data_IF_323557006489
#
_entry.id   IF_323557006489
#
_cell.length_a   1.000
_cell.length_b   1.000
_cell.length_c   1.000
_cell.angle_alpha   90.00
_cell.angle_beta   90.00
_cell.angle_gamma   90.00
#
_symmetry.space_group_name_H-M   'P 1'
#
loop_
_entity.id
_entity.type
_entity.pdbx_description
1 polymer ?
#
# COMPACT_ATOMS: atom_id res chain seq x y z
N UNK A 1 27.00 -14.65 2.56
CA UNK A 1 27.51 -13.62 2.42
C UNK A 1 26.56 -12.69 1.06
N UNK A 2 26.02 -11.98 1.57
CA UNK A 2 24.30 -11.34 0.93
C UNK A 2 24.89 -10.42 -0.17
N UNK A 3 24.09 -10.39 -1.27
CA UNK A 3 24.37 -9.99 -2.71
C UNK A 3 23.73 -8.42 -2.57
N UNK A 4 24.57 -8.10 -1.36
CA UNK A 4 24.06 -6.67 -1.32
C UNK A 4 23.71 -5.72 -2.62
N UNK A 5 22.53 -5.47 -2.65
CA UNK A 5 22.05 -3.97 -4.15
C UNK A 5 23.52 -2.80 -3.74
N UNK A 6 23.55 -2.37 -5.19
CA UNK A 6 24.51 -1.12 -4.99
C UNK A 6 23.75 -0.22 -4.40
N UNK A 7 24.28 0.86 -3.37
CA UNK A 7 23.82 2.27 -2.66
C UNK A 7 23.66 2.95 -4.25
N UNK A 8 23.76 3.19 -5.32
CA UNK A 8 23.49 3.67 -6.13
C UNK A 8 22.06 2.99 -6.93
N UNK A 9 21.72 1.87 -6.65
CA UNK A 9 20.69 1.29 -7.83
C UNK A 9 20.05 1.70 -6.67
N UNK A 10 19.76 1.59 -5.38
CA UNK A 10 18.95 1.69 -4.38
C UNK A 10 18.23 3.27 -4.22
N UNK A 11 19.00 4.19 -4.44
CA UNK A 11 18.96 5.93 -4.42
C UNK A 11 18.04 5.54 -5.48
N UNK A 12 18.60 5.39 -6.67
CA UNK A 12 17.60 5.58 -7.93
C UNK A 12 16.50 4.79 -7.94
N UNK A 13 16.42 3.97 -7.23
CA UNK A 13 14.86 2.79 -6.86
C UNK A 13 13.80 4.00 -6.38
N UNK A 14 14.89 4.23 -5.25
CA UNK A 14 13.93 5.57 -4.09
C UNK A 14 13.41 6.99 -4.63
N UNK A 15 14.25 7.09 -6.10
CA UNK A 15 13.81 8.51 -6.59
C UNK A 15 12.83 8.19 -7.65
N UNK A 16 12.88 6.77 -8.13
CA UNK A 16 11.96 6.30 -9.63
C UNK A 16 10.74 6.42 -8.86
N UNK A 17 10.18 5.53 -7.10
CA UNK A 17 9.34 5.30 -6.25
C UNK A 17 8.54 6.95 -6.28
N UNK A 18 9.40 7.57 -5.79
CA UNK A 18 9.53 8.97 -5.23
C UNK A 18 8.69 9.21 -6.46
N UNK A 19 9.19 9.41 -7.30
CA UNK A 19 8.72 10.27 -8.66
C UNK A 19 7.57 9.99 -9.42
N UNK A 20 7.24 8.91 -9.55
CA UNK A 20 5.45 7.97 -9.81
C UNK A 20 4.74 8.53 -8.76
N UNK A 21 5.11 9.12 -7.51
CA UNK A 21 3.65 9.83 -6.73
C UNK A 21 3.54 11.00 -7.33
N UNK A 22 2.18 11.22 -7.51
CA UNK A 22 1.22 12.20 -7.88
C UNK A 22 1.58 13.40 -6.68
N UNK A 23 2.75 14.82 -7.01
CA UNK A 23 2.36 16.12 -6.69
C UNK A 23 0.99 16.69 -6.34
N UNK A 24 0.26 16.33 -6.60
CA UNK A 24 -1.08 17.36 -6.51
C UNK A 24 -2.25 16.14 -5.90
N UNK A 25 -1.85 15.14 -5.08
CA UNK A 25 -3.04 14.34 -4.86
C UNK A 25 -2.58 14.53 -3.10
N UNK A 26 -3.74 15.06 -2.56
CA UNK A 26 -3.26 15.78 -1.28
C UNK A 26 -2.67 14.91 -0.03
N UNK A 27 -3.51 13.34 -0.37
CA UNK A 27 -2.75 12.47 0.36
C UNK A 27 -2.36 11.55 0.19
N UNK A 28 -2.75 10.64 -0.92
CA UNK A 28 -1.86 9.16 -1.20
C UNK A 28 -0.80 9.50 -2.27
N UNK A 29 -0.02 10.44 -1.77
CA UNK A 29 1.08 10.97 -2.13
C UNK A 29 2.38 10.19 -1.75
N UNK A 30 4.14 11.03 -2.28
CA UNK A 30 5.13 10.12 -1.67
C UNK A 30 4.81 10.35 -0.10
N UNK A 31 4.62 11.26 0.79
CA UNK A 31 4.59 11.63 1.99
C UNK A 31 3.86 10.41 2.62
N UNK A 32 2.88 9.84 2.08
CA UNK A 32 1.94 8.86 2.93
C UNK A 32 2.72 7.67 2.86
N UNK A 33 3.32 7.19 1.55
CA UNK A 33 3.88 5.87 1.38
C UNK A 33 5.34 5.83 2.06
N UNK A 34 5.78 6.93 2.19
CA UNK A 34 7.28 7.16 2.91
C UNK A 34 6.77 6.56 4.44
N UNK A 35 5.34 7.63 5.10
CA UNK A 35 5.11 6.86 6.26
C UNK A 35 4.55 5.81 6.67
N UNK A 36 3.76 5.12 5.57
CA UNK A 36 3.87 4.08 5.88
C UNK A 36 4.78 2.81 5.59
N UNK A 37 5.89 3.13 4.86
CA UNK A 37 7.45 2.59 4.90
C UNK A 37 8.26 2.63 6.76
N UNK A 38 7.76 4.03 6.65
CA UNK A 38 8.24 4.49 8.20
C UNK A 38 7.68 3.62 9.76
N UNK A 39 6.75 3.24 9.62
CA UNK A 39 5.31 2.85 10.18
C UNK A 39 5.89 1.03 10.33
N UNK A 40 6.06 0.58 8.97
CA UNK A 40 6.33 -0.63 8.57
C UNK A 40 8.10 -0.90 9.54
N UNK A 41 9.02 -0.01 9.11
CA UNK A 41 10.03 -0.28 10.28
C UNK A 41 9.91 -0.08 11.50
N UNK A 42 9.53 0.59 12.28
CA UNK A 42 8.91 1.18 13.34
C UNK A 42 8.56 -0.82 14.23
N UNK A 43 7.01 -0.90 13.52
CA UNK A 43 6.89 -2.42 13.87
C UNK A 43 7.48 -3.30 13.95
N UNK A 44 8.41 -3.66 12.83
CA UNK A 44 9.48 -4.31 12.64
C UNK A 44 10.63 -4.31 13.74
N UNK A 45 10.91 -3.21 14.02
CA UNK A 45 12.01 -2.90 15.04
C UNK A 45 11.63 -2.44 16.22
N UNK A 46 10.86 -1.67 16.86
CA UNK A 46 10.25 -0.98 17.73
C UNK A 46 9.34 -2.19 18.71
N UNK A 47 8.18 -2.47 17.59
CA UNK A 47 7.56 -3.48 17.74
C UNK A 47 7.77 -5.22 17.78
N UNK A 48 9.23 -5.31 17.30
CA UNK A 48 9.73 -6.87 17.15
C UNK A 48 9.10 -7.95 16.57
N UNK A 49 8.00 -7.46 15.50
CA UNK A 49 7.93 -8.25 14.43
C UNK A 49 8.83 -8.71 14.04
N UNK A 50 10.60 -8.01 13.36
CA UNK A 50 11.33 -8.58 12.50
C UNK A 50 11.42 -10.19 12.78
N UNK A 51 11.81 -10.33 14.24
CA UNK A 51 11.85 -11.74 14.80
C UNK A 51 11.02 -12.75 14.39
N UNK A 52 9.83 -12.74 13.75
CA UNK A 52 8.89 -13.18 13.27
C UNK A 52 8.76 -13.96 12.04
N UNK A 53 9.33 -12.81 11.20
CA UNK A 53 9.78 -13.04 10.05
C UNK A 53 10.83 -12.94 9.52
N UNK A 54 10.87 -13.73 8.00
CA UNK A 54 12.29 -14.17 7.23
C UNK A 54 12.60 -13.12 6.35
N UNK A 55 14.30 -12.87 6.36
CA UNK A 55 14.16 -11.71 5.34
C UNK A 55 13.47 -11.61 4.21
N UNK A 56 12.92 -12.26 3.36
CA UNK A 56 12.50 -11.77 2.20
C UNK A 56 11.03 -11.29 2.70
N UNK A 57 10.25 -11.76 3.69
CA UNK A 57 9.30 -11.27 3.95
C UNK A 57 9.07 -9.57 4.34
N UNK A 58 10.69 -9.36 4.97
CA UNK A 58 11.14 -7.76 5.22
C UNK A 58 11.31 -7.07 4.11
N UNK A 59 11.68 -7.86 3.29
CA UNK A 59 11.89 -6.78 1.84
C UNK A 59 10.90 -6.80 1.23
N UNK A 60 10.46 -7.82 1.26
CA UNK A 60 9.11 -7.42 0.59
C UNK A 60 7.70 -6.89 1.32
N UNK A 61 7.77 -6.32 2.12
CA UNK A 61 6.94 -5.55 3.40
C UNK A 61 7.41 -4.08 2.96
N UNK A 62 8.79 -3.85 2.99
CA UNK A 62 9.08 -2.16 2.57
C UNK A 62 9.48 -2.18 1.26
N UNK A 63 9.23 -2.80 0.12
CA UNK A 63 9.48 -2.30 -1.44
C UNK A 63 7.80 -2.04 -1.10
N UNK A 64 6.60 -3.21 -0.33
CA UNK A 64 5.37 -2.89 -1.06
C UNK A 64 5.16 -1.83 0.07
N UNK A 65 5.28 -1.26 1.15
CA UNK A 65 4.70 -0.04 1.86
C UNK A 65 5.37 1.27 0.70
N UNK A 66 6.55 1.32 0.15
CA UNK A 66 6.75 2.48 -0.35
C UNK A 66 6.49 2.69 -1.85
N UNK A 67 5.54 1.45 -2.13
CA UNK A 67 4.84 1.28 -3.73
C UNK A 67 3.45 1.25 -3.76
N UNK A 68 2.57 0.59 -2.63
CA UNK A 68 1.76 -0.04 -2.48
C UNK A 68 0.51 1.26 -3.51
N UNK A 69 1.07 2.63 -3.47
CA UNK A 69 0.02 3.91 -4.25
C UNK A 69 0.56 4.36 -5.24
N UNK A 70 1.30 3.80 -5.67
CA UNK A 70 2.25 4.22 -7.16
C UNK A 70 1.31 4.82 -8.16
N UNK A 71 1.18 6.29 -8.59
CA UNK A 71 0.43 6.23 -9.42
C UNK A 71 -1.13 7.01 -8.60
N UNK A 72 -0.77 6.48 -7.32
CA UNK A 72 -2.52 7.24 -6.75
C UNK A 72 -3.22 8.64 -7.81
N UNK A 73 -4.68 8.52 -7.73
CA UNK A 73 -4.96 9.50 -8.75
C UNK A 73 -5.74 10.49 -8.16
N UNK A 74 -6.16 10.20 -6.54
CA UNK A 74 -6.55 11.36 -6.07
C UNK A 74 -8.04 10.97 -5.62
N UNK A 75 -8.84 9.27 -6.11
CA UNK A 75 -9.72 9.12 -6.46
C UNK A 75 -9.92 7.08 -5.74
N UNK A 76 -11.12 6.89 -5.45
CA UNK A 76 -11.21 5.75 -4.91
C UNK A 76 -11.67 5.13 -6.08
N UNK A 77 -11.32 3.02 -6.25
CA UNK A 77 -12.04 2.13 -6.76
C UNK A 77 -13.42 2.43 -7.22
N UNK A 78 -14.40 2.94 -6.52
CA UNK A 78 -15.79 2.99 -6.80
C UNK A 78 -15.85 4.24 -8.14
N UNK A 79 -15.34 5.37 -7.91
CA UNK A 79 -15.01 6.49 -8.98
C UNK A 79 -14.38 5.85 -9.76
N UNK A 80 -13.41 5.11 -10.29
CA UNK A 80 -12.73 4.32 -11.32
C UNK A 80 -13.81 3.58 -12.22
N UNK A 81 -14.58 2.93 -11.40
CA UNK A 81 -15.68 2.04 -12.00
C UNK A 81 -16.77 2.95 -12.53
N UNK A 82 -17.14 4.06 -11.88
CA UNK A 82 -17.92 4.71 -12.19
C UNK A 82 -17.91 5.58 -13.63
N UNK A 83 -16.79 5.84 -13.55
CA UNK A 83 -15.96 6.91 -14.79
C UNK A 83 -15.57 5.99 -16.06
N UNK A 84 -16.02 4.84 -15.78
CA UNK A 84 -15.76 3.52 -16.97
C UNK A 84 -13.88 3.88 -17.65
N UNK A 85 -13.38 4.19 -16.79
CA UNK A 85 -11.56 4.86 -17.04
C UNK A 85 -11.21 3.30 -17.10
N UNK A 86 -10.38 3.57 -18.33
CA UNK A 86 -9.64 2.24 -18.85
C UNK A 86 -8.98 0.93 -17.96
N UNK A 87 -8.38 1.33 -16.91
CA UNK A 87 -8.19 0.54 -15.85
C UNK A 87 -9.07 -0.27 -15.11
N UNK A 88 -10.20 0.20 -15.33
CA UNK A 88 -11.99 -0.57 -14.63
C UNK A 88 -12.03 -1.60 -15.69
N UNK A 89 -11.50 -1.49 -16.96
CA UNK A 89 -11.94 -2.84 -18.04
C UNK A 89 -10.92 -3.62 -17.86
N UNK A 90 -9.65 -3.44 -17.02
CA UNK A 90 -8.43 -3.67 -17.02
C UNK A 90 -8.75 -5.41 -15.81
N UNK A 91 -9.22 -4.30 -14.86
CA UNK A 91 -9.76 -4.97 -13.46
C UNK A 91 -10.67 -4.65 -12.90
N UNK A 92 -11.02 -5.94 -12.35
CA UNK A 92 -12.46 -6.41 -11.94
C UNK A 92 -13.06 -5.62 -10.47
N UNK A 93 -11.28 -5.98 -9.45
CA UNK A 93 -11.63 -5.58 -8.09
C UNK A 93 -10.62 -4.97 -7.81
N UNK A 94 -10.02 -4.90 -6.44
CA UNK A 94 -9.01 -3.87 -6.09
C UNK A 94 -8.45 -3.18 -7.33
N UNK A 95 -9.24 -2.00 -8.37
CA UNK A 95 -8.78 -1.44 -9.47
C UNK A 95 -7.65 -1.17 -9.41
N UNK A 96 -7.00 -0.37 -8.25
CA UNK A 96 -6.02 0.85 -7.94
C UNK A 96 -5.01 0.18 -7.31
N UNK A 97 -5.44 -1.15 -6.27
CA UNK A 97 -4.19 -2.21 -6.30
C UNK A 97 -3.60 -2.58 -7.35
N UNK A 98 -4.18 -3.20 -8.18
CA UNK A 98 -3.31 -3.37 -9.39
C UNK A 98 -2.85 -2.62 -10.09
N UNK A 99 -3.50 -1.89 -10.10
CA UNK A 99 -2.30 -0.67 -10.97
C UNK A 99 -1.09 -0.12 -10.31
N UNK A 100 -1.22 -0.40 -8.76
CA UNK A 100 -0.31 0.06 -7.96
C UNK A 100 0.93 -0.85 -8.28
N UNK A 101 0.72 -2.14 -7.78
CA UNK A 101 1.36 -3.46 -8.02
C UNK A 101 2.18 -3.04 -9.79
N UNK A 102 1.28 -2.81 -10.37
CA UNK A 102 2.23 -2.78 -12.47
C UNK A 102 3.26 -2.11 -11.93
N UNK A 103 3.06 -0.10 -10.99
CA UNK A 103 3.85 0.46 -11.24
C UNK A 103 5.28 -0.04 -10.46
N UNK A 104 4.77 -0.85 -9.48
CA UNK A 104 5.73 -1.01 -9.07
C UNK A 104 7.00 -2.38 -9.43
N UNK A 105 6.28 -3.26 -10.47
CA UNK A 105 6.97 -3.89 -11.37
C UNK A 105 7.63 -3.04 -12.34
N UNK A 106 7.01 -2.31 -12.79
CA UNK A 106 7.38 -1.43 -13.97
C UNK A 106 8.79 -0.96 -13.18
N UNK A 107 8.85 -0.34 -12.13
CA UNK A 107 10.35 0.66 -11.38
C UNK A 107 10.85 -0.82 -11.26
N UNK A 108 10.90 -1.39 -10.63
CA UNK A 108 11.66 -2.68 -10.19
C UNK A 108 12.16 -3.39 -11.32
N UNK A 109 11.62 -3.45 -12.62
CA UNK A 109 12.26 -3.71 -13.80
C UNK A 109 13.05 -2.71 -14.70
N UNK A 110 13.02 -1.30 -14.42
CA UNK A 110 13.51 -0.54 -15.13
C UNK A 110 15.08 -0.47 -15.12
N UNK A 111 16.05 -0.28 -16.01
CA UNK A 111 17.21 -0.06 -16.24
C UNK A 111 17.77 0.43 -14.99
N UNK A 112 18.61 0.01 -14.11
CA UNK A 112 19.47 0.34 -12.89
C UNK A 112 18.53 1.09 -11.70
N UNK A 113 17.29 0.65 -11.61
CA UNK A 113 16.64 0.39 -10.37
C UNK A 113 15.95 -0.67 -9.85
N UNK A 114 16.73 -1.98 -10.52
CA UNK A 114 16.87 -3.45 -10.37
C UNK A 114 17.46 -3.97 -8.88
N UNK A 115 16.63 -3.44 -7.44
CA UNK A 115 17.11 -4.10 -6.46
C UNK A 115 17.09 -5.03 -5.79
N UNK A 116 16.07 -5.97 -6.54
CA UNK A 116 16.01 -7.39 -6.42
C UNK A 116 16.79 -8.39 -7.65
N UNK A 117 17.97 -7.40 -8.45
CA UNK A 117 18.74 -8.57 -9.40
C UNK A 117 19.98 -9.44 -9.03
N UNK A 118 19.42 -8.93 -7.29
CA UNK A 118 20.98 -10.04 -6.46
C UNK A 118 20.55 -11.37 -6.23
N UNK A 119 18.64 -11.48 -6.39
CA UNK A 119 18.22 -12.54 -5.51
C UNK A 119 17.94 -13.81 -6.89
N UNK A 120 18.37 -14.94 -6.12
CA UNK A 120 18.04 -16.55 -7.03
C UNK A 120 16.70 -16.18 -7.80
N UNK A 121 16.25 -17.27 -8.74
CA UNK A 121 14.75 -16.90 -9.28
C UNK A 121 13.51 -17.31 -8.78
N UNK A 122 13.66 -18.20 -7.53
CA UNK A 122 12.57 -18.58 -6.81
C UNK A 122 12.30 -17.80 -5.42
N UNK A 123 14.33 -17.31 -5.42
CA UNK A 123 13.68 -16.04 -4.13
C UNK A 123 12.94 -14.60 -4.53
N UNK A 124 12.95 -14.39 -6.19
CA UNK A 124 12.77 -13.51 -6.82
C UNK A 124 11.10 -13.75 -7.18
N UNK A 125 11.25 -14.28 -7.51
CA UNK A 125 9.26 -15.75 -7.34
C UNK A 125 8.55 -14.77 -6.76
N UNK A 126 9.21 -15.35 -5.06
CA UNK A 126 9.09 -15.64 -3.45
C UNK A 126 8.59 -13.98 -3.31
N UNK A 127 9.81 -13.08 -2.97
CA UNK A 127 9.64 -11.86 -2.70
C UNK A 127 8.22 -10.96 -3.99
N UNK A 128 8.52 -11.47 -5.31
CA UNK A 128 7.73 -10.25 -6.14
C UNK A 128 5.75 -11.49 -5.80
N UNK A 129 5.62 -12.76 -5.01
CA UNK A 129 4.16 -13.14 -4.50
C UNK A 129 3.96 -12.26 -3.51
N UNK A 130 4.68 -11.83 -2.29
CA UNK A 130 4.54 -11.17 -1.38
C UNK A 130 4.05 -9.98 -1.64
N UNK A 131 5.11 -9.35 -2.55
CA UNK A 131 4.97 -7.81 -2.58
C UNK A 131 3.54 -7.43 -3.41
N UNK A 132 2.72 -8.31 -4.01
CA UNK A 132 1.72 -8.25 -4.99
C UNK A 132 0.35 -8.25 -3.75
N UNK A 133 0.84 -9.50 -2.88
CA UNK A 133 0.20 -9.83 -1.81
C UNK A 133 -0.17 -8.22 -1.17
N UNK A 134 0.40 -7.94 -0.52
CA UNK A 134 1.15 -7.05 0.28
C UNK A 134 0.56 -5.46 -0.08
N UNK A 135 0.20 -5.31 -1.52
CA UNK A 135 -0.08 -4.00 -2.11
C UNK A 135 -1.44 -4.22 -1.90
N UNK A 136 -2.07 -5.64 -2.91
CA UNK A 136 -3.44 -5.35 -2.74
C UNK A 136 -4.06 -5.54 -1.49
N UNK A 137 -3.25 -6.11 -0.30
CA UNK A 137 -4.04 -5.76 1.05
C UNK A 137 -4.33 -4.54 1.31
N UNK A 138 -3.46 -3.41 1.17
CA UNK A 138 -4.57 -2.34 1.12
C UNK A 138 -5.58 -1.60 0.81
N UNK A 139 -6.22 -2.67 -0.07
CA UNK A 139 -7.90 -2.73 -0.29
C UNK A 139 -8.56 -2.72 0.95
N UNK A 140 -9.40 -1.38 1.69
CA UNK A 140 -9.99 -1.70 2.63
C UNK A 140 -11.01 -2.67 2.55
N UNK A 141 -11.80 -3.03 1.35
CA UNK A 141 -12.42 -4.25 1.14
C UNK A 141 -12.19 -5.46 1.61
N UNK A 142 -10.83 -5.58 0.69
CA UNK A 142 -9.88 -6.98 1.43
C UNK A 142 -9.69 -7.08 2.70
N UNK A 143 -9.11 -5.64 3.57
CA UNK A 143 -9.01 -6.16 4.93
C UNK A 143 -10.48 -6.28 5.52
N UNK A 144 -11.65 -5.96 5.43
CA UNK A 144 -12.96 -5.93 5.99
C UNK A 144 -12.90 -7.32 5.32
N UNK A 145 -13.54 -8.19 4.52
CA UNK A 145 -13.88 -9.44 4.12
C UNK A 145 -12.83 -10.32 5.14
N UNK A 146 -11.20 -10.20 5.35
CA UNK A 146 -10.38 -11.05 5.73
C UNK A 146 -10.14 -10.92 7.19
N UNK A 147 -10.48 -9.54 7.63
CA UNK A 147 -10.23 -9.65 9.28
C UNK A 147 -10.47 -10.33 10.35
N UNK A 148 -11.88 -10.81 9.97
CA UNK A 148 -12.68 -11.73 10.79
C UNK A 148 -12.13 -13.53 10.92
N UNK A 149 -11.34 -13.66 10.11
CA UNK A 149 -10.43 -15.06 10.32
C UNK A 149 -9.57 -14.59 11.23
N UNK A 150 -8.72 -13.64 11.17
CA UNK A 150 -7.56 -13.10 11.93
C UNK A 150 -7.98 -13.04 13.30
N UNK A 151 -8.58 -12.33 13.50
CA UNK A 151 -9.57 -11.98 14.65
C UNK A 151 -10.52 -13.22 15.50
N UNK A 152 -10.46 -13.89 14.69
CA UNK A 152 -11.21 -15.62 15.22
C UNK A 152 -9.67 -16.05 15.64
N UNK A 153 -9.04 -16.62 14.97
CA UNK A 153 -7.68 -17.23 14.92
C UNK A 153 -6.58 -16.72 16.49
N UNK A 154 -6.62 -15.48 16.73
CA UNK A 154 -6.37 -14.91 18.38
C UNK A 154 -7.18 -15.18 19.25
N UNK A 155 -8.87 -15.01 19.16
CA UNK A 155 -9.31 -15.09 19.78
C UNK A 155 -9.23 -16.45 20.36
N UNK A 156 -9.46 -17.63 19.77
CA UNK A 156 -8.72 -19.08 19.85
C UNK A 156 -8.13 -19.61 20.22
N UNK A 157 -6.96 -18.46 20.38
CA UNK A 157 -5.08 -18.94 20.56
C UNK A 157 -5.02 -19.53 19.45
N UNK A 158 -5.87 -20.14 18.20
CA UNK A 158 -5.25 -20.75 17.13
C UNK A 158 -4.21 -20.01 16.66
N UNK A 159 -3.99 -18.75 16.59
CA UNK A 159 -3.09 -18.38 15.64
C UNK A 159 -1.34 -18.95 15.25
N UNK A 160 -1.10 -19.14 14.42
CA UNK A 160 0.44 -19.77 14.06
C UNK A 160 1.11 -19.39 13.17
N UNK A 161 2.04 -18.69 13.44
CA UNK A 161 2.89 -17.79 12.06
C UNK A 161 3.67 -18.89 11.03
N UNK A 162 4.10 -20.06 12.02
CA UNK A 162 4.40 -20.90 11.02
C UNK A 162 3.91 -21.29 9.79
N UNK A 163 2.04 -21.86 10.10
CA UNK A 163 1.23 -21.89 9.15
C UNK A 163 1.34 -20.95 7.73
N UNK A 164 1.99 -21.15 6.51
CA UNK A 164 1.83 -20.53 5.40
C UNK A 164 0.32 -19.30 5.27
N UNK A 165 -0.72 -19.93 5.22
CA UNK A 165 -1.50 -19.14 4.64
C UNK A 165 -2.25 -18.33 6.13
N UNK A 166 -2.23 -18.37 6.85
CA UNK A 166 -2.12 -17.58 8.39
C UNK A 166 -0.84 -16.41 8.13
N UNK A 167 0.10 -16.92 8.18
CA UNK A 167 1.49 -15.89 7.98
C UNK A 167 0.97 -15.17 7.01
N UNK A 168 0.52 -15.70 5.99
CA UNK A 168 0.10 -14.50 4.18
C UNK A 168 -1.29 -13.65 5.19
N UNK A 169 -1.90 -13.74 5.76
CA UNK A 169 -2.91 -13.21 6.74
C UNK A 169 -2.58 -11.94 7.46
N UNK A 170 -1.15 -12.61 8.14
CA UNK A 170 -0.81 -11.77 9.44
C UNK A 170 -0.10 -10.48 8.21
N UNK A 171 0.41 -10.80 7.30
CA UNK A 171 1.59 -9.61 6.32
C UNK A 171 0.37 -8.78 5.99
N UNK A 172 -0.39 -9.13 5.39
CA UNK A 172 -1.57 -8.42 4.82
C UNK A 172 -2.44 -7.36 5.94
N UNK A 173 -2.72 -7.95 7.22
CA UNK A 173 -3.10 -7.43 8.00
C UNK A 173 -2.54 -6.29 8.56
N UNK A 174 -0.78 -6.39 8.66
CA UNK A 174 0.42 -6.30 9.29
C UNK A 174 0.75 -4.50 8.19
N UNK A 175 0.52 -4.58 6.79
CA UNK A 175 -0.09 -3.65 5.77
C UNK A 175 -0.77 -2.78 5.51
N UNK A 176 -2.07 -3.48 6.30
CA UNK A 176 -3.28 -2.40 6.33
C UNK A 176 -3.00 -1.49 8.05
N UNK A 177 -2.38 -1.67 8.59
CA UNK A 177 -1.68 -1.41 9.78
C UNK A 177 -1.09 0.02 10.08
N UNK A 178 -0.02 -0.51 9.04
CA UNK A 178 0.91 0.91 8.75
C UNK A 178 0.66 1.79 7.57
N UNK A 179 -0.36 1.58 6.68
CA UNK A 179 -1.51 2.15 6.11
C UNK A 179 -2.12 3.45 6.40
N UNK A 180 -3.22 2.88 7.31
CA UNK A 180 -3.68 3.38 8.25
C UNK A 180 -3.49 4.14 9.53
N UNK A 181 -1.58 3.96 9.59
CA UNK A 181 -1.33 4.61 11.06
C UNK A 181 -1.35 5.87 11.06
N UNK A 182 -1.65 6.93 10.22
CA UNK A 182 -1.81 8.39 10.80
C UNK A 182 -2.84 8.32 12.14
N UNK A 183 -3.95 7.95 11.52
CA UNK A 183 -4.57 8.07 13.00
C UNK A 183 -4.05 7.36 14.25
N UNK A 184 -3.00 6.91 14.28
CA UNK A 184 -2.36 6.48 16.00
C UNK A 184 -1.46 7.85 15.77
N UNK A 185 -0.94 8.60 15.05
CA UNK A 185 -0.17 9.76 15.67
C UNK A 185 -0.78 10.50 16.82
N UNK A 186 0.28 11.71 17.15
CA UNK A 186 -0.35 12.40 18.41
C UNK A 186 -0.92 13.43 17.66
N UNK A 187 -2.21 13.80 18.01
CA UNK A 187 -3.31 14.80 18.00
C UNK A 187 -2.91 15.62 16.84
N UNK A 188 -1.63 16.83 16.98
CA UNK A 188 -1.42 17.76 15.85
C UNK A 188 -1.11 17.07 14.66
N UNK A 189 -0.39 15.64 14.59
CA UNK A 189 0.20 15.11 13.37
C UNK A 189 -1.17 15.07 12.94
N UNK A 190 -1.65 13.75 13.45
CA UNK A 190 -3.44 13.31 13.46
C UNK A 190 -3.79 14.09 12.65
N UNK A 191 -4.27 15.33 13.16
CA UNK A 191 -5.50 16.51 12.91
C UNK A 191 -5.41 16.68 11.73
N UNK A 192 -3.45 17.19 10.92
CA UNK A 192 -3.41 17.62 9.65
C UNK A 192 -3.11 16.47 8.91
N UNK A 193 -3.58 15.40 9.08
CA UNK A 193 -3.39 14.43 8.08
C UNK A 193 -4.46 14.06 7.66
N UNK A 194 -5.21 13.73 8.73
CA UNK A 194 -7.16 14.07 8.99
C UNK A 194 -7.46 15.11 7.58
N UNK A 195 -7.25 16.28 7.97
CA UNK A 195 -7.30 17.77 6.36
C UNK A 195 -6.85 17.09 5.27
N UNK A 196 -6.12 16.71 4.84
CA UNK A 196 -5.52 16.02 3.75
C UNK A 196 -6.09 14.97 3.20
N UNK A 197 -6.97 14.05 4.22
CA UNK A 197 -7.52 12.86 3.28
C UNK A 197 -9.46 13.74 2.94
N UNK A 198 -9.64 14.69 3.96
CA UNK A 198 -10.62 15.45 4.02
C UNK A 198 -10.50 15.98 2.77
N UNK A 199 -9.72 16.60 1.93
CA UNK A 199 -9.45 17.69 1.14
C UNK A 199 -9.33 16.82 0.06
N UNK A 200 -8.69 15.39 -0.03
CA UNK A 200 -8.79 14.75 -1.07
C UNK A 200 -10.09 13.98 -1.34
N UNK A 201 -10.72 13.57 -0.38
CA UNK A 201 -12.27 13.21 -0.78
C UNK A 201 -12.82 14.34 -1.40
N UNK A 202 -12.58 15.33 -1.14
CA UNK A 202 -13.62 16.59 -1.11
C UNK A 202 -13.19 16.90 -2.63
N UNK A 203 -12.45 16.84 -3.10
CA UNK A 203 -11.95 16.70 -4.29
C UNK A 203 -12.18 15.99 -5.43
N UNK A 204 -12.47 14.45 -4.88
CA UNK A 204 -13.28 13.46 -5.70
C UNK A 204 -14.76 14.18 -5.87
N UNK A 205 -15.02 14.54 -4.28
CA UNK A 205 -16.50 14.74 -4.55
C UNK A 205 -16.94 15.77 -5.86
N UNK A 206 -15.94 16.85 -5.81
CA UNK A 206 -16.40 17.84 -6.90
C UNK A 206 -16.36 17.32 -8.21
N UNK A 207 -15.15 16.21 -8.87
CA UNK A 207 -15.42 15.92 -9.49
C UNK A 207 -16.31 14.74 -9.94
N UNK A 208 -16.99 14.23 -8.94
CA UNK A 208 -17.94 13.64 -9.37
C UNK A 208 -19.29 14.09 -9.25
N UNK A 209 -19.47 15.46 -9.10
CA UNK A 209 -21.01 16.43 -9.76
C UNK A 209 -19.95 17.12 -10.96
N UNK A 210 -18.79 17.33 -11.08
CA UNK A 210 -18.96 17.61 -12.79
C UNK A 210 -18.38 16.47 -13.61
N UNK A 211 -17.89 15.64 -13.90
CA UNK A 211 -17.72 14.92 -14.54
C UNK A 211 -18.74 13.53 -14.99
N UNK A 212 -19.13 13.05 -13.52
CA UNK A 212 -20.24 11.76 -13.42
C UNK A 212 -21.80 12.40 -13.48
N UNK A 213 -21.60 13.48 -12.94
CA UNK A 213 -23.49 14.45 -12.43
C UNK A 213 -24.10 13.76 -11.57
N UNK A 214 -22.96 13.03 -10.26
CA UNK A 214 -23.93 12.31 -9.41
C UNK A 214 -23.84 13.07 -8.01
N UNK A 215 -24.68 13.08 -7.13
CA UNK A 215 -24.55 13.65 -5.68
C UNK A 215 -23.26 12.72 -4.69
N UNK A 216 -22.33 13.39 -4.15
CA UNK A 216 -21.27 12.81 -3.89
C UNK A 216 -21.50 11.95 -2.37
N UNK A 217 -21.02 10.67 -2.12
CA UNK A 217 -20.92 10.18 -1.26
C UNK A 217 -20.91 11.32 0.17
N UNK A 218 -21.10 10.89 1.35
CA UNK A 218 -21.14 11.58 2.62
C UNK A 218 -20.09 11.92 3.01
N UNK A 219 -19.01 11.42 2.62
CA UNK A 219 -17.25 11.30 3.07
C UNK A 219 -16.77 12.74 2.26
N UNK A 220 -17.21 12.65 1.08
CA UNK A 220 -16.97 13.79 -0.27
C UNK A 220 -17.99 14.80 -0.20
N UNK A 221 -18.96 15.15 0.61
CA UNK A 221 -19.77 16.40 0.80
C UNK A 221 -19.00 17.82 1.59
N UNK A 222 -18.74 19.02 1.43
CA UNK A 222 -18.27 19.22 2.21
C UNK A 222 -19.66 20.03 2.85
N UNK A 223 -19.70 19.69 4.37
CA UNK A 223 -20.59 20.47 5.04
C UNK A 223 -20.25 21.63 5.40
N UNK A 224 -21.13 22.74 4.53
CA UNK A 224 -21.36 24.36 4.43
C UNK A 224 -21.93 24.67 6.15
#
# INVERSE_FOLDING_TARGET
MGRICSLKVLCRWILSVKKNYRKNVAYHNWRHAFNTAQCMFAALKAGKIQNKLTDLEILALLIAALSHDLDHRGVNNSYIQRSEHPLAQLYCHSIMEHHHFDQCLMILNSPGNQILSGLSIEEYKTTLKIIKQAILATDLALYIKRRGEFFELIRKNQFNLEDPHQKELFLAMLMTACDVSAITKPWPVQQRIAELIATEFFDQGDRERKELNIEPTDNSKKRT
#
